data_IF_032324117398
#
_entry.id   IF_032324117398
#
_cell.length_a   1.000
_cell.length_b   1.000
_cell.length_c   1.000
_cell.angle_alpha   90.00
_cell.angle_beta   90.00
_cell.angle_gamma   90.00
#
_symmetry.space_group_name_H-M   'P 1'
#
loop_
_entity.id
_entity.type
_entity.pdbx_description
1 polymer ?
#
# COMPACT_ATOMS: atom_id res chain seq x y z
N UNK A 1 0.21 29.16 6.99
CA UNK A 1 -1.22 28.14 7.02
C UNK A 1 -0.84 27.22 5.27
N UNK A 2 -0.31 26.16 5.77
CA UNK A 2 -0.21 25.65 4.11
C UNK A 2 -1.51 25.16 4.07
N UNK A 3 -1.73 25.12 2.58
CA UNK A 3 -3.04 24.63 2.16
C UNK A 3 -3.22 22.84 1.96
N UNK A 4 -3.82 22.18 2.73
CA UNK A 4 -3.65 20.60 2.81
C UNK A 4 -4.07 20.50 1.69
N UNK A 5 -3.06 19.94 0.65
CA UNK A 5 -3.85 19.27 -0.94
C UNK A 5 -4.26 18.14 -0.72
N UNK A 6 -5.71 17.93 -0.63
CA UNK A 6 -6.26 16.61 -0.60
C UNK A 6 -6.22 16.15 -1.91
N UNK A 7 -6.11 14.72 -2.08
CA UNK A 7 -5.99 14.26 -3.51
C UNK A 7 -7.85 14.15 -3.79
N UNK A 8 -7.84 14.76 -5.37
CA UNK A 8 -9.44 14.42 -5.61
C UNK A 8 -9.86 13.44 -5.07
N UNK A 9 -11.22 13.34 -5.02
CA UNK A 9 -11.76 11.70 -4.53
C UNK A 9 -11.51 10.95 -3.02
N UNK A 10 -10.82 11.69 -2.41
CA UNK A 10 -10.23 11.24 -1.60
C UNK A 10 -10.55 11.81 -0.06
N UNK A 11 -10.53 11.49 1.25
CA UNK A 11 -11.56 11.82 1.91
C UNK A 11 -11.28 11.02 3.64
N UNK A 12 -11.74 11.74 4.53
CA UNK A 12 -11.19 11.28 6.35
C UNK A 12 -11.61 11.61 6.75
N UNK A 13 -12.16 10.70 8.12
CA UNK A 13 -12.56 11.34 9.54
C UNK A 13 -12.31 10.79 10.60
N UNK A 14 -12.43 11.35 11.88
CA UNK A 14 -12.39 10.76 12.93
C UNK A 14 -10.72 11.62 13.57
N UNK A 15 -10.30 10.77 15.03
CA UNK A 15 -9.32 11.53 15.70
C UNK A 15 -7.78 11.63 15.00
N UNK A 16 -7.19 12.55 15.37
CA UNK A 16 -5.82 12.53 14.56
C UNK A 16 -6.06 13.20 13.40
N UNK A 17 -4.75 13.89 12.51
CA UNK A 17 -4.44 13.94 11.31
C UNK A 17 -5.20 13.59 10.36
N UNK A 18 -5.49 13.92 9.02
CA UNK A 18 -5.99 13.25 8.02
C UNK A 18 -4.98 13.99 6.69
N UNK A 19 -4.31 13.18 6.70
CA UNK A 19 -3.45 12.66 5.04
C UNK A 19 -3.84 13.17 3.59
N UNK A 20 -3.40 13.56 3.02
CA UNK A 20 -3.40 13.84 1.74
C UNK A 20 -5.19 12.76 0.85
N UNK A 21 -4.48 11.57 1.29
CA UNK A 21 -5.00 10.30 0.54
C UNK A 21 -6.59 9.99 1.38
N UNK A 22 -6.39 10.43 2.44
CA UNK A 22 -7.68 10.57 3.27
C UNK A 22 -7.34 9.12 4.53
N UNK A 23 -5.95 9.38 4.83
CA UNK A 23 -5.82 8.44 5.56
C UNK A 23 -5.26 9.16 7.26
N UNK A 24 -6.16 8.49 8.35
CA UNK A 24 -5.76 9.49 9.38
C UNK A 24 -4.59 8.84 10.22
N UNK A 25 -3.56 9.37 10.95
CA UNK A 25 -2.17 9.09 11.46
C UNK A 25 -2.39 8.36 12.45
N UNK A 26 -3.52 8.72 13.21
CA UNK A 26 -3.81 7.94 14.45
C UNK A 26 -4.58 6.80 14.50
N UNK A 27 -5.21 6.30 13.32
CA UNK A 27 -5.74 5.07 12.95
C UNK A 27 -4.80 4.09 12.25
N UNK A 28 -3.85 4.41 11.45
CA UNK A 28 -2.46 3.90 11.27
C UNK A 28 -1.81 3.46 12.26
N UNK A 29 -1.54 3.83 12.93
CA UNK A 29 -0.60 3.79 14.10
C UNK A 29 -1.51 2.66 15.20
N UNK A 30 -2.72 2.67 15.34
CA UNK A 30 -3.56 1.62 15.78
C UNK A 30 -3.52 0.54 14.91
N UNK A 31 -3.81 0.15 13.63
CA UNK A 31 -3.86 -0.70 12.78
C UNK A 31 -2.95 -1.90 12.85
N UNK A 32 -3.36 -3.27 13.70
CA UNK A 32 -2.67 -4.37 13.85
C UNK A 32 -1.89 -5.03 12.37
N UNK A 33 -0.52 -5.39 12.38
CA UNK A 33 -0.29 -5.80 11.58
C UNK A 33 -1.03 -7.54 11.99
N UNK A 34 -0.46 -8.13 10.66
CA UNK A 34 -1.17 -9.28 10.01
C UNK A 34 -0.28 -10.26 9.45
N UNK A 35 -0.41 -10.90 8.93
CA UNK A 35 0.68 -11.82 8.06
C UNK A 35 1.51 -10.96 7.03
N UNK A 36 1.91 -9.91 6.84
CA UNK A 36 2.41 -9.32 5.55
C UNK A 36 4.01 -9.47 5.99
N UNK A 37 4.81 -9.21 7.37
CA UNK A 37 5.94 -9.44 7.42
C UNK A 37 6.50 -11.17 7.18
N UNK A 38 5.46 -12.29 7.92
CA UNK A 38 5.75 -13.61 7.78
C UNK A 38 5.87 -13.71 5.57
N UNK A 39 4.89 -13.66 5.26
CA UNK A 39 5.14 -13.46 3.48
C UNK A 39 6.08 -12.90 3.17
N UNK A 40 6.30 -11.59 3.16
CA UNK A 40 7.79 -10.93 3.11
C UNK A 40 8.94 -11.56 2.97
N UNK A 41 9.37 -11.85 4.53
CA UNK A 41 10.01 -12.79 4.88
C UNK A 41 10.22 -14.26 4.22
N UNK A 42 9.33 -14.50 3.98
CA UNK A 42 9.55 -16.23 3.42
C UNK A 42 9.69 -15.98 2.09
N UNK A 43 9.35 -14.54 0.94
CA UNK A 43 9.69 -14.60 -0.31
C UNK A 43 11.14 -14.20 -1.10
N UNK A 44 11.56 -13.53 0.43
CA UNK A 44 13.12 -12.80 0.29
C UNK A 44 14.09 -13.08 0.67
N UNK A 45 15.65 -13.41 0.11
CA UNK A 45 16.92 -13.43 1.48
C UNK A 45 16.94 -12.89 2.58
N UNK A 46 16.99 -13.05 3.76
CA UNK A 46 17.14 -12.28 5.15
C UNK A 46 18.55 -11.09 4.76
N UNK A 47 17.95 -10.19 5.70
CA UNK A 47 18.77 -9.07 5.20
C UNK A 47 18.81 -8.40 4.00
N UNK A 48 18.11 -8.59 2.94
CA UNK A 48 17.49 -7.95 1.86
C UNK A 48 17.24 -6.10 2.66
N UNK A 49 17.61 -5.52 1.70
CA UNK A 49 17.25 -3.94 1.52
C UNK A 49 16.06 -3.76 0.71
N UNK A 50 15.09 -3.66 1.73
CA UNK A 50 14.01 -2.59 1.32
C UNK A 50 13.18 -1.43 1.21
N UNK A 51 12.92 -1.38 -0.20
CA UNK A 51 12.35 -0.03 -0.17
C UNK A 51 10.41 -0.13 -0.01
N UNK A 52 10.03 0.57 1.02
CA UNK A 52 8.86 -0.04 1.28
C UNK A 52 7.91 1.49 0.70
N UNK A 53 7.30 1.22 -0.46
CA UNK A 53 6.24 2.67 -1.22
C UNK A 53 5.16 2.55 -0.42
N UNK A 54 5.00 3.72 0.56
CA UNK A 54 3.44 3.91 1.24
C UNK A 54 3.30 3.02 2.93
N UNK A 55 4.70 3.37 3.31
CA UNK A 55 5.24 2.92 4.73
C UNK A 55 3.84 2.95 5.72
N UNK A 56 3.37 4.67 5.29
CA UNK A 56 2.20 4.69 6.28
C UNK A 56 3.21 5.27 7.93
N UNK A 57 2.25 5.18 9.37
CA UNK A 57 3.07 4.76 10.67
C UNK A 57 3.79 3.82 10.69
N UNK A 58 4.17 3.03 9.63
CA UNK A 58 5.72 1.59 9.93
C UNK A 58 4.69 0.66 10.38
N UNK A 59 3.35 -0.12 10.21
CA UNK A 59 3.03 -1.03 10.76
C UNK A 59 3.24 -2.14 9.98
N UNK A 60 3.93 -2.15 8.99
CA UNK A 60 4.73 -3.25 8.57
C UNK A 60 6.43 -3.22 8.49
N UNK A 61 6.85 -1.39 8.30
CA UNK A 61 8.23 -1.70 8.44
C UNK A 61 8.76 -1.90 9.96
N UNK A 62 8.20 -1.39 10.82
CA UNK A 62 9.01 -2.35 12.58
C UNK A 62 8.77 -3.78 12.12
N UNK A 63 8.12 -4.43 11.82
CA UNK A 63 8.42 -5.89 12.20
C UNK A 63 9.51 -6.62 11.04
N UNK A 64 9.67 -5.36 9.92
CA UNK A 64 10.78 -6.08 9.01
C UNK A 64 11.64 -5.95 9.80
N UNK A 65 12.27 -4.52 10.09
CA UNK A 65 13.51 -3.98 10.93
C UNK A 65 13.83 -4.95 11.87
N UNK A 66 12.72 -5.11 12.82
CA UNK A 66 13.27 -6.18 14.06
C UNK A 66 13.69 -7.57 13.19
N UNK A 67 13.04 -7.52 12.00
CA UNK A 67 13.91 -9.09 11.83
C UNK A 67 14.99 -8.63 10.96
N UNK A 68 15.53 -7.32 10.56
CA UNK A 68 16.80 -7.81 10.09
C UNK A 68 17.13 -7.39 8.80
N UNK A 69 16.14 -7.10 8.50
CA UNK A 69 15.61 -5.83 7.08
C UNK A 69 16.09 -4.55 7.15
N UNK A 70 16.72 -4.35 6.28
CA UNK A 70 17.27 -2.91 6.04
C UNK A 70 16.08 -2.41 5.09
N UNK A 71 15.43 -1.40 5.66
CA UNK A 71 14.22 -0.75 5.27
C UNK A 71 14.12 0.82 5.05
N UNK A 72 14.68 1.30 3.65
CA UNK A 72 13.73 2.56 3.29
C UNK A 72 12.61 2.69 3.47
N UNK A 73 11.64 3.29 4.13
CA UNK A 73 10.26 3.77 4.32
C UNK A 73 9.91 5.19 3.60
N UNK A 74 9.41 4.69 2.41
CA UNK A 74 8.45 6.28 1.97
C UNK A 74 7.38 6.24 2.19
N UNK A 75 6.69 7.76 1.92
CA UNK A 75 5.11 8.00 2.22
C UNK A 75 5.33 10.33 2.15
N UNK A 76 4.14 10.14 1.40
CA UNK A 76 3.99 11.49 1.21
C UNK A 76 3.61 12.14 2.42
N UNK A 77 3.06 11.76 3.84
CA UNK A 77 2.84 12.25 4.48
C UNK A 77 4.01 12.44 5.79
N UNK A 78 4.33 13.50 5.79
CA UNK A 78 5.60 13.27 7.03
C UNK A 78 4.89 12.58 8.66
N UNK A 79 3.84 13.30 8.82
CA UNK A 79 3.38 13.13 10.07
C UNK A 79 3.38 11.78 10.45
N UNK A 80 3.24 10.52 9.07
CA UNK A 80 2.98 9.83 9.32
C UNK A 80 4.47 8.70 9.52
N UNK A 81 6.00 9.38 8.75
CA UNK A 81 6.81 9.09 8.84
C UNK A 81 7.57 9.51 10.48
N UNK A 82 7.22 10.53 11.09
CA UNK A 82 7.49 11.02 12.21
C UNK A 82 7.49 9.61 13.14
N UNK A 83 6.44 8.52 12.94
CA UNK A 83 5.98 7.09 13.46
C UNK A 83 6.77 6.10 13.40
N UNK A 84 7.75 6.48 12.33
CA UNK A 84 8.50 5.48 11.87
C UNK A 84 9.74 5.17 12.17
N UNK A 85 10.23 4.09 12.90
CA UNK A 85 11.96 3.80 13.84
C UNK A 85 12.54 2.90 12.96
N UNK A 86 13.93 2.95 13.63
CA UNK A 86 14.64 2.19 13.03
C UNK A 86 14.47 1.71 11.61
N UNK A 87 14.21 2.62 10.65
CA UNK A 87 14.77 2.68 9.40
C UNK A 87 14.82 3.59 8.48
N UNK A 88 14.79 4.07 7.33
CA UNK A 88 15.62 5.31 6.45
C UNK A 88 14.55 5.86 6.91
N UNK A 89 14.23 7.08 6.46
CA UNK A 89 12.26 8.04 5.84
C UNK A 89 12.76 8.59 4.66
N UNK A 90 11.74 8.16 3.56
CA UNK A 90 12.08 10.01 2.94
C UNK A 90 10.33 10.03 2.78
N UNK A 91 10.50 11.67 2.62
CA UNK A 91 9.03 11.87 2.70
C UNK A 91 8.97 12.38 1.18
N UNK A 92 7.68 11.80 0.24
CA UNK A 92 7.66 11.89 -0.93
C UNK A 92 6.53 10.93 -1.69
N UNK A 93 5.68 11.74 -2.56
CA UNK A 93 4.78 10.91 -3.26
C UNK A 93 5.77 9.83 -4.43
N UNK A 94 5.19 8.71 -4.53
CA UNK A 94 5.69 7.51 -4.88
C UNK A 94 5.86 7.63 -6.00
N UNK A 95 4.82 8.21 -6.71
CA UNK A 95 5.14 8.53 -8.31
C UNK A 95 6.11 9.41 -8.72
N UNK A 96 6.56 10.38 -7.87
CA UNK A 96 7.44 11.40 -7.98
C UNK A 96 9.06 11.35 -7.20
N UNK A 97 9.19 9.31 -6.68
CA UNK A 97 10.19 9.02 -5.81
C UNK A 97 11.24 9.86 -6.40
N UNK A 98 12.68 10.29 -5.79
CA UNK A 98 13.74 10.53 -6.27
C UNK A 98 14.86 10.09 -5.46
N UNK A 99 15.74 8.94 -5.68
CA UNK A 99 16.50 8.33 -4.53
C UNK A 99 18.14 8.32 -5.88
N UNK A 100 17.74 8.72 -6.60
CA UNK A 100 18.91 9.27 -7.75
C UNK A 100 19.43 7.63 -8.00
N UNK A 101 20.36 7.03 -8.15
CA UNK A 101 20.96 5.51 -8.96
C UNK A 101 20.97 4.85 -8.09
N UNK A 102 19.96 4.96 -6.66
CA UNK A 102 19.89 3.85 -5.25
C UNK A 102 19.24 2.35 -6.08
N UNK A 103 19.29 1.38 -5.91
CA UNK A 103 18.42 0.32 -5.86
C UNK A 103 18.60 -1.03 -5.24
N UNK A 104 17.64 -1.25 -4.76
CA UNK A 104 17.15 -2.54 -3.68
C UNK A 104 16.76 -3.82 -4.09
N UNK A 105 17.18 -4.86 -3.62
CA UNK A 105 16.88 -6.00 -3.39
C UNK A 105 15.48 -6.28 -3.52
N UNK A 106 14.70 -5.55 -2.30
CA UNK A 106 13.62 -5.84 -3.07
C UNK A 106 13.03 -4.53 -2.89
N UNK A 107 11.92 -4.32 -3.75
CA UNK A 107 10.97 -2.67 -3.78
C UNK A 107 9.25 -3.57 -3.07
N UNK A 108 8.88 -2.97 -2.58
CA UNK A 108 7.66 -3.48 -1.70
C UNK A 108 6.34 -2.18 -2.25
N UNK A 109 4.94 -2.56 -3.00
CA UNK A 109 3.78 -1.88 -2.63
C UNK A 109 2.74 -2.32 -2.37
N UNK A 110 2.66 -2.21 -1.25
CA UNK A 110 2.10 -3.26 -0.09
C UNK A 110 0.40 -2.18 0.04
N UNK A 111 -0.58 -2.45 0.54
CA UNK A 111 -1.96 -1.57 1.00
C UNK A 111 -2.71 -1.35 0.25
N UNK A 112 -2.78 -2.14 -1.00
CA UNK A 112 -3.67 -2.45 -2.22
C UNK A 112 -3.29 -1.46 -3.36
N UNK A 113 -2.27 -0.93 -2.98
CA UNK A 113 -1.87 1.04 -3.71
C UNK A 113 -1.80 0.98 -5.18
N UNK A 114 -1.72 -0.54 -5.68
CA UNK A 114 -2.03 -0.85 -7.15
C UNK A 114 -3.31 -0.69 -7.75
N UNK A 115 -4.01 -0.81 -7.03
CA UNK A 115 -5.55 -0.25 -7.43
C UNK A 115 -5.81 0.89 -7.09
N UNK A 116 -4.76 2.00 -7.26
CA UNK A 116 -5.03 3.60 -7.56
C UNK A 116 -6.45 3.56 -8.57
N UNK A 117 -7.43 4.24 -8.45
CA UNK A 117 -8.38 4.70 -9.36
C UNK A 117 -7.54 5.69 -10.41
N UNK A 118 -7.25 6.50 -9.88
CA UNK A 118 -5.85 7.19 -11.07
C UNK A 118 -5.36 6.30 -11.85
N UNK A 119 -5.45 6.30 -13.06
CA UNK A 119 -4.24 5.68 -13.93
C UNK A 119 -2.79 6.16 -14.06
N UNK A 120 -2.93 7.36 -13.77
CA UNK A 120 -1.36 8.35 -14.05
C UNK A 120 -0.62 8.00 -12.68
N UNK A 121 -1.49 7.80 -11.76
CA UNK A 121 -0.71 7.58 -10.23
C UNK A 121 -0.40 5.78 -10.45
N UNK A 122 -1.37 5.00 -10.62
CA UNK A 122 -0.73 3.20 -11.14
C UNK A 122 0.53 3.19 -11.55
N UNK A 123 0.29 3.95 -13.27
CA UNK A 123 1.64 3.65 -13.95
C UNK A 123 2.74 4.47 -13.42
N UNK A 124 2.26 5.29 -12.47
CA UNK A 124 4.07 6.46 -11.40
C UNK A 124 4.31 5.12 -10.45
N UNK A 125 3.67 4.46 -10.27
CA UNK A 125 3.73 3.27 -8.94
C UNK A 125 4.67 2.33 -9.54
N UNK A 126 3.86 1.26 -10.57
CA UNK A 126 4.73 0.42 -11.05
C UNK A 126 6.24 1.13 -11.92
N UNK A 127 6.14 2.14 -12.75
CA UNK A 127 7.37 3.02 -12.93
C UNK A 127 8.37 3.00 -11.98
N UNK A 128 7.97 3.41 -10.92
CA UNK A 128 9.02 3.60 -9.44
C UNK A 128 9.60 2.24 -8.75
N UNK A 129 8.20 1.15 -8.51
CA UNK A 129 8.98 0.36 -8.35
C UNK A 129 9.98 -0.44 -9.54
N UNK A 130 9.83 -0.90 -10.79
CA UNK A 130 10.88 -0.90 -11.85
C UNK A 130 12.08 -0.25 -11.88
N UNK A 131 12.14 1.05 -11.20
CA UNK A 131 13.54 1.92 -11.12
C UNK A 131 13.99 1.34 -10.55
N UNK A 132 13.70 1.54 -8.88
CA UNK A 132 14.75 0.75 -7.75
C UNK A 132 14.57 -0.22 -7.21
N UNK A 133 13.91 -1.05 -8.21
CA UNK A 133 14.25 -2.65 -8.30
C UNK A 133 16.05 -3.11 -9.08
N UNK A 134 17.04 -3.60 -8.24
CA UNK A 134 18.05 -3.89 -8.90
C UNK A 134 17.72 -5.13 -10.16
N UNK A 135 18.84 -5.38 -10.83
CA UNK A 135 19.00 -6.70 -11.63
C UNK A 135 19.50 -7.89 -10.62
N UNK A 136 17.97 -8.90 -11.00
CA UNK A 136 18.23 -9.98 -9.93
C UNK A 136 17.41 -9.60 -8.51
N UNK A 137 16.70 -8.61 -8.80
CA UNK A 137 16.19 -7.86 -7.35
C UNK A 137 14.63 -8.39 -7.74
N UNK A 138 13.49 -8.01 -6.31
CA UNK A 138 12.29 -8.21 -6.59
C UNK A 138 11.29 -7.48 -6.17
N UNK A 139 9.68 -7.31 -6.83
CA UNK A 139 9.06 -6.48 -6.57
C UNK A 139 8.24 -6.85 -5.70
N UNK A 140 7.67 -6.62 -4.49
CA UNK A 140 6.49 -7.66 -4.03
C UNK A 140 4.86 -6.71 -4.18
N UNK A 141 4.43 -7.06 -4.27
CA UNK A 141 2.60 -6.08 -4.24
C UNK A 141 1.96 -6.80 -3.90
N UNK A 142 0.97 -6.47 -3.17
CA UNK A 142 -0.62 -6.71 -2.49
C UNK A 142 -1.39 -5.97 -3.15
N UNK A 143 -2.12 -7.29 -4.20
CA UNK A 143 -3.35 -6.67 -4.09
C UNK A 143 -4.79 -7.33 -3.65
N UNK A 144 -5.42 -6.85 -4.49
CA UNK A 144 -6.94 -7.71 -4.39
C UNK A 144 -7.68 -8.27 -5.97
N UNK A 145 -8.49 -9.13 -5.41
CA UNK A 145 -8.74 -9.74 -6.67
C UNK A 145 -9.96 -8.99 -7.57
N UNK A 146 -10.85 -9.11 -8.34
CA UNK A 146 -11.20 -8.54 -9.04
C UNK A 146 -13.01 -8.28 -8.84
N UNK A 147 -13.33 -8.98 -7.66
CA UNK A 147 -14.63 -8.92 -7.01
C UNK A 147 -14.02 -8.51 -5.62
N UNK A 148 -13.32 -7.66 -5.31
CA UNK A 148 -13.05 -7.07 -4.16
C UNK A 148 -13.93 -5.90 -3.51
N UNK A 149 -14.95 -5.35 -4.82
CA UNK A 149 -16.21 -4.27 -5.15
C UNK A 149 -17.42 -5.03 -4.48
N UNK A 150 -17.61 -6.20 -4.88
CA UNK A 150 -18.77 -6.66 -4.57
C UNK A 150 -19.20 -7.61 -3.18
N UNK A 151 -20.59 -7.59 -3.06
CA UNK A 151 -21.08 -8.30 -1.99
C UNK A 151 -21.12 -7.45 -0.60
N UNK A 152 -20.92 -6.11 -1.04
CA UNK A 152 -20.91 -5.16 -0.35
C UNK A 152 -22.51 -4.76 0.48
N UNK A 153 -22.77 -4.33 1.94
CA UNK A 153 -21.22 -4.08 3.08
C UNK A 153 -20.78 -5.58 3.55
N UNK A 154 -19.03 -5.13 3.74
CA UNK A 154 -18.75 -6.40 3.95
C UNK A 154 -18.06 -5.77 5.48
N UNK A 155 -17.54 -6.96 6.86
CA UNK A 155 -17.01 -6.37 7.99
C UNK A 155 -16.15 -7.78 8.27
N UNK A 156 -15.29 -7.23 8.51
CA UNK A 156 -14.00 -8.17 9.50
C UNK A 156 -13.61 -7.67 10.84
N UNK A 157 -14.16 -8.65 11.99
CA UNK A 157 -13.83 -8.43 13.30
C UNK A 157 -12.34 -8.60 13.39
N UNK A 158 -11.10 -7.38 13.37
CA UNK A 158 -10.09 -7.96 13.78
C UNK A 158 -9.83 -8.71 15.48
N UNK A 159 -8.72 -9.79 15.34
CA UNK A 159 -8.44 -10.31 16.83
C UNK A 159 -7.58 -9.49 18.21
N UNK A 160 -7.35 -7.93 17.33
CA UNK A 160 -6.55 -7.31 18.41
C UNK A 160 -7.99 -6.50 18.81
N UNK A 161 -9.33 -6.68 18.38
CA UNK A 161 -10.29 -6.16 18.83
C UNK A 161 -11.26 -4.98 18.15
N UNK A 162 -10.91 -4.60 16.96
CA UNK A 162 -11.52 -3.47 16.05
C UNK A 162 -12.11 -4.08 15.09
N UNK A 163 -13.06 -3.55 14.62
CA UNK A 163 -13.95 -3.65 13.20
C UNK A 163 -13.25 -2.72 11.87
N UNK A 164 -13.49 -3.65 11.17
CA UNK A 164 -12.96 -2.80 9.32
C UNK A 164 -13.94 -3.50 8.40
N UNK A 165 -15.16 -1.87 8.38
CA UNK A 165 -16.04 -2.70 6.97
C UNK A 165 -15.72 -1.76 6.27
N UNK A 166 -16.21 -2.84 4.95
CA UNK A 166 -16.21 -1.54 3.72
C UNK A 166 -17.82 -1.58 3.57
N UNK A 167 -17.95 -0.50 3.37
CA UNK A 167 -20.04 0.10 3.64
C UNK A 167 -20.20 0.11 2.00
N UNK A 168 -19.39 0.40 1.11
CA UNK A 168 -19.72 0.53 0.08
C UNK A 168 -18.93 1.08 -1.33
N UNK A 169 -19.13 0.64 -2.85
CA UNK A 169 -18.30 1.31 -3.87
C UNK A 169 -19.09 1.34 -4.65
N UNK A 170 -19.17 2.88 -4.93
CA UNK A 170 -19.93 3.78 -5.92
C UNK A 170 -19.35 3.84 -7.08
N UNK A 171 -19.83 3.56 -8.23
CA UNK A 171 -19.11 3.78 -9.42
C UNK A 171 -18.86 5.55 -9.91
N UNK A 172 -17.65 5.44 -10.39
CA UNK A 172 -17.62 6.99 -10.68
C UNK A 172 -16.99 6.82 -11.99
N UNK A 173 -16.85 5.98 -12.64
CA UNK A 173 -17.08 6.00 -13.69
C UNK A 173 -15.39 5.21 -14.19
N UNK A 174 -14.79 4.89 -15.51
CA UNK A 174 -13.99 4.10 -16.03
C UNK A 174 -13.71 2.87 -15.32
N UNK A 175 -14.20 2.38 -14.67
CA UNK A 175 -14.21 1.32 -13.87
C UNK A 175 -13.51 1.47 -12.58
N UNK A 176 -13.94 2.69 -11.97
CA UNK A 176 -13.30 3.21 -11.11
C UNK A 176 -14.26 3.16 -10.37
N UNK A 177 -13.80 3.12 -8.58
CA UNK A 177 -15.63 2.95 -7.55
C UNK A 177 -14.73 3.95 -6.67
N UNK A 178 -15.98 4.80 -5.95
CA UNK A 178 -15.90 5.61 -4.85
C UNK A 178 -15.97 4.77 -3.67
N UNK A 179 -14.77 4.14 -3.14
CA UNK A 179 -14.93 2.78 -1.77
C UNK A 179 -14.80 3.86 -0.40
N UNK A 180 -16.13 3.46 0.58
CA UNK A 180 -16.26 3.80 1.79
C UNK A 180 -15.75 2.56 2.36
N UNK A 181 -15.06 3.01 3.47
CA UNK A 181 -13.76 2.23 4.75
C UNK A 181 -14.90 2.95 5.79
N UNK A 182 -15.32 2.11 7.06
CA UNK A 182 -14.93 2.30 8.71
C UNK A 182 -14.40 1.78 9.44
N UNK A 183 -13.17 2.27 10.21
CA UNK A 183 -12.86 1.56 11.47
C UNK A 183 -13.30 1.78 13.00
N UNK A 184 -13.71 1.09 13.53
CA UNK A 184 -14.11 1.44 14.76
C UNK A 184 -13.83 0.41 15.14
N UNK A 185 -13.13 1.07 16.90
CA UNK A 185 -12.62 0.98 17.83
C UNK A 185 -13.03 0.45 19.25
N UNK A 186 -13.30 0.25 20.60
CA UNK A 186 -13.91 0.61 21.74
C UNK A 186 -14.05 2.38 22.05
N UNK A 187 -13.02 2.78 21.60
CA UNK A 187 -12.66 4.28 21.87
C UNK A 187 -12.84 5.12 21.11
N UNK A 188 -12.86 5.05 19.69
CA UNK A 188 -12.41 5.99 18.40
C UNK A 188 -13.30 5.26 16.95
N UNK A 189 -13.43 6.19 16.20
CA UNK A 189 -14.63 5.50 14.83
C UNK A 189 -13.60 6.23 13.64
N UNK A 190 -13.13 6.03 12.67
CA UNK A 190 -12.55 6.38 11.43
C UNK A 190 -13.49 6.22 10.34
N UNK A 191 -13.20 6.91 9.36
CA UNK A 191 -14.01 6.52 8.17
C UNK A 191 -12.91 7.39 6.68
N UNK A 192 -13.02 6.49 5.58
CA UNK A 192 -11.77 6.59 4.42
C UNK A 192 -12.73 6.26 3.47
N UNK A 193 -12.62 7.54 2.68
CA UNK A 193 -13.17 7.45 0.85
C UNK A 193 -11.88 7.48 0.34
N UNK A 194 -11.67 6.42 -0.88
CA UNK A 194 -10.92 6.67 -1.71
C UNK A 194 -11.17 5.62 -2.85
N UNK A 195 -10.35 5.99 -4.02
CA UNK A 195 -10.69 6.06 -5.36
C UNK A 195 -9.71 4.69 -5.63
N UNK A 196 -10.49 2.86 -6.23
CA UNK A 196 -10.37 2.11 -6.48
C UNK A 196 -10.66 1.42 -7.59
N UNK A 197 -9.60 0.81 -8.34
CA UNK A 197 -10.30 0.09 -9.42
C UNK A 197 -9.79 -1.55 -9.20
N UNK A 198 -11.11 -2.81 -9.41
CA UNK A 198 -10.66 -3.82 -9.13
C UNK A 198 -10.13 -4.23 -10.00
N UNK A 199 -9.79 -5.00 -10.49
CA UNK A 199 -8.38 -5.28 -11.51
C UNK A 199 -8.54 -7.10 -11.83
N UNK A 200 -8.88 -7.82 -12.60
CA UNK A 200 -8.58 -8.53 -13.09
C UNK A 200 -7.41 -9.25 -12.76
N UNK A 201 -7.03 -10.41 -13.12
CA UNK A 201 -5.60 -10.51 -13.11
C UNK A 201 -5.20 -10.54 -14.41
N UNK A 202 -5.08 -10.55 -15.70
CA UNK A 202 -5.01 -10.20 -17.04
C UNK A 202 -4.48 -8.70 -17.02
N UNK A 203 -5.30 -7.78 -16.42
CA UNK A 203 -5.20 -6.65 -16.29
C UNK A 203 -4.14 -6.25 -15.56
N UNK A 204 -4.13 -6.95 -14.27
CA UNK A 204 -2.64 -6.52 -13.22
C UNK A 204 -1.70 -6.94 -14.20
N UNK A 205 -1.64 -7.86 -14.65
CA UNK A 205 -0.07 -8.48 -15.07
C UNK A 205 0.02 -7.88 -16.29
N UNK A 206 -1.16 -7.44 -17.14
CA UNK A 206 -0.58 -6.36 -18.15
C UNK A 206 -0.01 -4.72 -17.81
N UNK A 207 -0.56 -4.39 -16.67
CA UNK A 207 0.17 -3.35 -16.21
C UNK A 207 1.65 -3.43 -15.63
N UNK A 208 1.54 -4.49 -15.32
CA UNK A 208 3.12 -5.09 -15.09
C UNK A 208 4.03 -5.07 -16.33
N UNK A 209 3.53 -5.41 -16.99
CA UNK A 209 4.02 -6.06 -18.81
C UNK A 209 4.58 -4.34 -19.11
N UNK A 210 3.62 -3.67 -19.30
CA UNK A 210 3.51 -2.12 -19.47
C UNK A 210 4.98 -1.54 -19.05
N UNK A 211 5.03 -2.03 -17.64
CA UNK A 211 5.94 -1.67 -16.62
C UNK A 211 7.46 -1.94 -16.63
N UNK A 212 7.73 -2.92 -17.48
CA UNK A 212 8.55 -3.98 -17.53
C UNK A 212 9.16 -5.05 -16.52
N UNK A 213 7.76 -5.01 -15.82
CA UNK A 213 7.57 -6.50 -14.87
C UNK A 213 7.06 -7.56 -15.57
N UNK A 214 7.40 -8.76 -14.83
CA UNK A 214 6.44 -9.66 -15.22
C UNK A 214 6.43 -10.41 -13.67
N UNK A 215 5.13 -11.37 -13.55
CA UNK A 215 5.06 -12.09 -12.23
C UNK A 215 5.63 -12.89 -12.73
N UNK A 216 6.42 -13.65 -10.97
CA UNK A 216 7.46 -14.60 -10.81
C UNK A 216 6.07 -15.99 -10.62
N UNK A 217 5.83 -15.37 -9.39
CA UNK A 217 4.83 -16.31 -9.01
C UNK A 217 3.19 -15.55 -7.62
N UNK A 218 2.52 -16.26 -7.59
CA UNK A 218 1.64 -15.99 -6.55
C UNK A 218 2.14 -16.55 -5.51
N UNK A 219 2.31 -15.56 -3.94
CA UNK A 219 2.65 -15.82 -2.49
C UNK A 219 1.29 -16.60 -1.82
N UNK A 220 0.64 -16.10 -2.29
CA UNK A 220 -0.75 -16.46 -1.34
C UNK A 220 -1.80 -17.17 -2.11
N UNK A 221 -2.59 -18.15 -1.59
CA UNK A 221 -3.73 -19.00 -2.24
C UNK A 221 -4.73 -18.20 -3.14
N UNK A 222 -5.12 -16.96 -2.54
CA UNK A 222 -6.23 -15.92 -2.70
C UNK A 222 -5.43 -15.07 -3.46
N UNK A 223 -4.17 -15.35 -4.08
CA UNK A 223 -3.75 -13.85 -5.36
C UNK A 223 -3.48 -12.42 -4.46
N UNK A 224 -3.77 -12.85 -3.24
CA UNK A 224 -3.29 -11.11 -2.25
C UNK A 224 -1.86 -10.76 -2.70
N UNK A 225 -0.85 -11.54 -2.29
CA UNK A 225 0.52 -11.26 -2.89
C UNK A 225 1.13 -12.23 -3.98
N UNK A 226 1.83 -10.84 -4.17
CA UNK A 226 2.31 -11.13 -5.65
C UNK A 226 3.86 -11.10 -5.51
N UNK A 227 4.81 -11.77 -5.90
CA UNK A 227 6.13 -11.63 -6.37
C UNK A 227 5.98 -10.86 -8.11
N UNK A 228 7.12 -10.25 -8.31
CA UNK A 228 7.31 -10.02 -9.87
C UNK A 228 8.96 -9.74 -9.87
N UNK A 229 9.46 -9.98 -10.99
CA UNK A 229 10.67 -9.56 -11.28
C UNK A 229 10.55 -8.39 -12.83
N UNK A 230 12.07 -7.88 -12.65
CA UNK A 230 12.11 -7.14 -14.23
C UNK A 230 12.15 -8.54 -14.92
N UNK A 231 11.69 -7.82 -16.38
CA UNK A 231 12.02 -8.13 -17.35
C UNK A 231 13.82 -8.37 -18.23
#
# INVERSE_FOLDING_TARGET
MSQRVVREGYSGTGPGEITPDGCAVELYQRLAVSDEPDVIAAAVPAASSILELGSGAGRVTHPLVDRGFDVTAVDESAQMLEQVRGARTVCSPIESLDLGDETFDVVMLASFLVHSGDHRVRDGLLRTCRRYVRDGGVVLIQREGEDSHVGLPRERVHPSGYTVRIVSAEPVGDGVDSVLCVYEFPDARWTQTFLSRPLSKEQFEGYLDAAGLRVDRYLTEDGTWVRAVPK
#
